data_IF_350370711464
#
_entry.id   IF_350370711464
#
_cell.length_a   1.000
_cell.length_b   1.000
_cell.length_c   1.000
_cell.angle_alpha   90.00
_cell.angle_beta   90.00
_cell.angle_gamma   90.00
#
_symmetry.space_group_name_H-M   'P 1'
#
loop_
_entity.id
_entity.type
_entity.pdbx_description
1 polymer ?
#
# COMPACT_ATOMS: atom_id res chain seq x y z
N UNK A 1 -23.73 22.64 24.88
CA UNK A 1 -22.49 22.12 25.76
C UNK A 1 -21.80 21.59 24.98
N UNK A 2 -21.40 22.76 23.81
CA UNK A 2 -20.40 22.08 22.89
C UNK A 2 -19.59 23.25 22.78
N UNK A 3 -18.17 23.72 22.61
CA UNK A 3 -17.05 24.51 22.59
C UNK A 3 -16.30 24.59 23.07
N UNK A 4 -15.13 23.51 23.34
CA UNK A 4 -13.83 23.64 23.69
C UNK A 4 -13.10 22.56 23.69
N UNK A 5 -12.28 22.65 21.93
CA UNK A 5 -11.23 21.37 21.65
C UNK A 5 -10.61 22.25 20.04
N UNK A 6 -10.90 23.57 19.93
CA UNK A 6 -10.31 24.43 18.87
C UNK A 6 -9.58 24.73 18.87
N UNK A 7 -8.39 25.61 20.09
CA UNK A 7 -7.42 26.67 19.99
C UNK A 7 -6.26 26.05 20.17
N UNK A 8 -5.65 24.81 20.33
CA UNK A 8 -4.25 24.87 20.72
C UNK A 8 -2.99 24.61 19.79
N UNK A 9 -3.52 24.39 18.61
CA UNK A 9 -1.78 24.36 17.73
C UNK A 9 -1.87 25.33 16.57
N UNK A 10 -1.94 26.56 17.34
CA UNK A 10 -1.77 28.01 16.50
C UNK A 10 -0.28 28.94 17.17
N UNK A 11 0.69 28.27 17.64
CA UNK A 11 1.62 28.70 18.34
C UNK A 11 2.63 28.25 18.52
N UNK A 12 3.66 27.99 17.79
CA UNK A 12 5.11 27.84 17.50
C UNK A 12 5.47 27.58 16.17
N UNK A 13 6.47 28.81 15.05
CA UNK A 13 6.86 28.95 14.42
C UNK A 13 7.04 30.43 14.27
N UNK A 14 7.54 31.19 15.11
CA UNK A 14 8.73 32.62 14.98
C UNK A 14 9.77 32.60 15.30
N UNK A 15 10.81 31.83 14.17
CA UNK A 15 11.95 31.56 13.89
C UNK A 15 12.63 32.72 13.40
N UNK A 16 13.34 33.13 14.07
CA UNK A 16 14.36 34.75 13.99
C UNK A 16 15.50 34.43 12.62
N UNK A 17 15.31 35.22 11.65
CA UNK A 17 16.14 35.43 10.49
C UNK A 17 17.09 36.19 11.10
N UNK A 18 18.17 35.54 11.19
CA UNK A 18 19.64 35.92 10.59
C UNK A 18 20.33 35.50 9.46
N UNK A 19 20.44 36.56 8.50
CA UNK A 19 21.10 36.48 7.12
C UNK A 19 22.77 36.19 7.39
N UNK A 20 22.58 35.15 6.89
CA UNK A 20 24.70 34.70 6.26
C UNK A 20 25.01 35.74 5.77
N UNK A 21 26.66 36.72 6.20
CA UNK A 21 27.15 37.20 5.77
C UNK A 21 27.94 36.90 4.60
N UNK A 22 28.37 37.41 3.41
CA UNK A 22 28.88 37.03 2.43
C UNK A 22 30.57 37.04 2.39
N UNK A 23 30.57 35.90 2.30
CA UNK A 23 32.27 35.55 2.08
C UNK A 23 32.31 34.88 0.81
N UNK A 24 33.65 36.45 0.21
CA UNK A 24 34.13 36.36 -1.26
C UNK A 24 34.74 35.12 -1.06
N UNK A 25 34.61 34.00 -2.08
CA UNK A 25 35.55 33.17 -2.55
C UNK A 25 36.36 33.32 -3.56
N UNK A 26 37.38 32.89 -3.84
CA UNK A 26 38.46 33.03 -5.02
C UNK A 26 37.84 32.08 -6.11
N UNK A 27 37.90 32.76 -7.02
CA UNK A 27 38.10 31.95 -8.17
C UNK A 27 38.79 30.79 -8.73
N UNK A 28 38.57 29.51 -8.31
CA UNK A 28 39.60 28.92 -8.52
C UNK A 28 39.18 28.15 -10.03
N UNK A 29 40.30 27.88 -11.33
CA UNK A 29 39.76 27.36 -12.48
C UNK A 29 40.05 25.90 -12.12
N UNK A 30 39.07 25.79 -12.55
CA UNK A 30 38.90 24.33 -12.38
C UNK A 30 38.39 23.56 -14.09
N UNK A 31 39.93 22.96 -14.65
CA UNK A 31 39.77 22.19 -15.70
C UNK A 31 38.80 21.02 -15.63
N UNK A 32 37.79 21.56 -16.39
CA UNK A 32 36.84 20.11 -16.66
C UNK A 32 37.88 19.12 -17.31
N UNK A 33 37.53 17.62 -16.68
CA UNK A 33 38.04 16.46 -17.00
C UNK A 33 35.99 15.99 -17.62
N UNK A 34 35.80 16.22 -18.65
CA UNK A 34 34.47 15.33 -19.00
C UNK A 34 34.47 13.97 -18.94
N UNK A 35 34.48 13.48 -17.38
CA UNK A 35 34.02 12.09 -17.01
C UNK A 35 32.68 11.82 -18.59
N UNK A 36 32.38 11.34 -19.25
CA UNK A 36 31.89 10.61 -19.78
C UNK A 36 31.11 9.98 -18.91
N UNK A 37 30.14 10.14 -18.28
CA UNK A 37 29.24 9.34 -17.41
C UNK A 37 28.35 8.45 -18.45
N UNK A 38 28.50 7.67 -19.13
CA UNK A 38 27.79 6.50 -19.50
C UNK A 38 26.62 6.22 -18.67
N UNK A 39 25.40 6.91 -18.44
CA UNK A 39 24.59 6.19 -17.66
C UNK A 39 24.20 5.00 -18.79
N UNK A 40 24.70 3.83 -17.93
CA UNK A 40 23.73 2.73 -17.93
C UNK A 40 22.51 2.99 -17.77
N UNK A 41 21.44 2.48 -18.36
CA UNK A 41 20.04 2.52 -18.21
C UNK A 41 19.82 1.26 -17.84
N UNK A 42 20.04 0.85 -16.66
CA UNK A 42 19.33 -0.10 -16.21
C UNK A 42 17.83 0.08 -16.42
N UNK A 43 18.15 -1.27 -17.41
CA UNK A 43 17.03 -1.74 -18.11
C UNK A 43 15.76 -1.45 -17.01
N UNK A 44 14.72 -0.59 -16.57
CA UNK A 44 13.53 -0.86 -16.27
C UNK A 44 12.69 -2.05 -16.74
N UNK A 45 13.62 -3.23 -16.07
CA UNK A 45 12.54 -4.55 -16.09
C UNK A 45 11.29 -3.93 -15.65
N UNK A 46 10.07 -4.41 -16.54
CA UNK A 46 8.15 -3.95 -16.18
C UNK A 46 7.91 -5.37 -15.02
N UNK A 47 8.44 -4.55 -14.20
CA UNK A 47 7.85 -5.46 -12.73
C UNK A 47 6.86 -5.77 -13.35
N UNK A 48 6.64 -7.08 -13.33
CA UNK A 48 4.87 -7.51 -13.97
C UNK A 48 3.88 -7.11 -12.57
N UNK A 49 2.75 -6.93 -12.98
CA UNK A 49 2.24 -6.26 -11.96
C UNK A 49 1.52 -7.41 -11.16
N UNK A 50 1.75 -8.72 -11.35
CA UNK A 50 0.89 -10.05 -11.13
C UNK A 50 2.43 -10.71 -9.65
N UNK A 51 3.25 -9.97 -10.48
CA UNK A 51 4.76 -10.56 -9.07
C UNK A 51 4.69 -9.38 -7.83
N UNK A 52 4.29 -8.23 -8.10
CA UNK A 52 4.10 -7.56 -7.10
C UNK A 52 2.67 -7.82 -6.02
N UNK A 53 1.54 -8.13 -7.08
CA UNK A 53 0.56 -8.78 -6.14
C UNK A 53 0.82 -9.61 -5.29
N UNK A 54 1.32 -11.00 -5.49
CA UNK A 54 1.60 -11.90 -4.46
C UNK A 54 2.58 -11.70 -3.22
N UNK A 55 3.90 -10.79 -3.99
CA UNK A 55 5.00 -10.59 -2.83
C UNK A 55 4.00 -9.53 -1.69
N UNK A 56 3.58 -8.83 -1.43
CA UNK A 56 3.02 -8.39 -0.49
C UNK A 56 2.05 -9.83 0.73
N UNK A 57 1.33 -10.06 -0.06
CA UNK A 57 1.05 -11.32 0.63
C UNK A 57 1.81 -12.53 1.16
N UNK A 58 2.37 -12.87 0.26
CA UNK A 58 3.88 -13.93 0.67
C UNK A 58 4.61 -13.65 1.91
N UNK A 59 4.80 -11.88 2.09
CA UNK A 59 6.00 -11.51 3.11
C UNK A 59 4.92 -11.18 4.69
N UNK A 60 3.33 -10.96 4.04
CA UNK A 60 2.94 -10.46 5.63
C UNK A 60 1.87 -11.74 6.16
N UNK A 61 1.59 -13.24 5.32
CA UNK A 61 0.91 -13.99 5.62
C UNK A 61 1.69 -15.20 6.45
N UNK A 62 1.67 -16.33 6.89
CA UNK A 62 1.71 -17.39 7.25
C UNK A 62 1.72 -18.31 5.60
N UNK A 63 2.12 -18.98 5.56
CA UNK A 63 1.77 -20.51 4.17
C UNK A 63 0.50 -20.89 4.25
N UNK A 64 -0.02 -21.33 5.51
CA UNK A 64 -1.42 -21.22 5.88
C UNK A 64 -2.65 -20.13 5.51
N UNK A 65 -2.29 -19.29 6.05
CA UNK A 65 -2.95 -17.99 5.11
C UNK A 65 -2.74 -17.35 4.53
N UNK A 66 -1.70 -17.19 3.65
CA UNK A 66 -1.82 -17.38 2.53
C UNK A 66 -2.27 -18.03 1.51
N UNK A 67 -2.46 -19.67 1.81
CA UNK A 67 -3.38 -20.59 0.91
C UNK A 67 -4.43 -20.03 0.87
N UNK A 68 -5.03 -20.13 2.43
CA UNK A 68 -6.64 -19.52 2.06
C UNK A 68 -6.52 -18.11 1.34
N UNK A 69 -5.52 -17.26 1.43
CA UNK A 69 -6.00 -15.52 0.93
C UNK A 69 -5.68 -16.22 -0.66
N UNK A 70 -5.29 -16.96 -1.00
CA UNK A 70 -4.86 -17.09 -2.55
C UNK A 70 -6.32 -17.85 -3.09
N UNK A 71 -6.84 -18.56 -2.08
CA UNK A 71 -8.50 -19.22 -2.69
C UNK A 71 -9.17 -18.11 -2.97
N UNK A 72 -9.43 -17.17 -1.27
CA UNK A 72 -10.32 -16.37 -1.59
C UNK A 72 -10.04 -15.15 -3.28
N UNK A 73 -9.03 -14.69 -3.23
CA UNK A 73 -8.77 -14.00 -4.82
C UNK A 73 -9.43 -14.80 -6.01
N UNK A 74 -8.77 -16.03 -5.90
CA UNK A 74 -8.77 -16.60 -7.46
C UNK A 74 -10.76 -16.72 -7.39
N UNK A 75 -11.32 -16.75 -6.23
CA UNK A 75 -12.87 -17.25 -6.50
C UNK A 75 -13.63 -16.01 -6.60
N UNK A 76 -12.73 -14.49 -6.29
CA UNK A 76 -13.45 -13.20 -6.20
C UNK A 76 -13.45 -12.59 -7.40
N UNK A 77 -12.26 -13.00 -7.67
CA UNK A 77 -11.56 -11.80 -9.40
C UNK A 77 -11.02 -12.46 -10.12
N UNK A 78 -10.57 -14.37 -9.74
CA UNK A 78 -10.02 -14.74 -10.88
C UNK A 78 -8.11 -14.08 -10.56
N UNK A 79 -8.03 -13.38 -9.94
CA UNK A 79 -6.95 -13.19 -9.47
C UNK A 79 -6.54 -11.57 -10.29
N UNK A 80 -7.88 -11.10 -10.65
CA UNK A 80 -7.92 -9.67 -11.31
C UNK A 80 -8.00 -8.34 -10.41
N UNK A 81 -7.23 -7.77 -10.15
CA UNK A 81 -7.50 -6.36 -9.57
C UNK A 81 -7.71 -5.49 -9.85
N UNK A 82 -8.22 -4.91 -11.47
CA UNK A 82 -9.77 -4.19 -11.70
C UNK A 82 -10.96 -5.18 -12.08
N UNK A 83 -11.09 -6.10 -11.46
CA UNK A 83 -12.21 -6.50 -11.67
C UNK A 83 -13.33 -6.16 -10.74
N UNK A 84 -14.82 -5.95 -12.12
CA UNK A 84 -16.05 -5.34 -11.29
C UNK A 84 -17.47 -6.44 -11.62
N UNK A 85 -17.96 -6.40 -10.59
CA UNK A 85 -19.50 -7.13 -10.63
C UNK A 85 -20.15 -6.53 -10.33
N UNK A 86 -21.18 -6.31 -10.63
CA UNK A 86 -22.00 -4.73 -10.22
C UNK A 86 -21.49 -3.83 -9.35
N UNK A 87 -21.76 -4.04 -7.73
CA UNK A 87 -20.94 -3.11 -7.24
C UNK A 87 -20.02 -3.53 -6.49
N UNK A 88 -19.59 -4.83 -6.94
CA UNK A 88 -18.27 -5.08 -6.37
C UNK A 88 -17.25 -5.12 -7.06
N UNK A 89 -16.24 -4.35 -6.21
CA UNK A 89 -14.98 -3.76 -7.03
C UNK A 89 -13.35 -4.68 -6.95
N UNK A 90 -12.71 -4.84 -7.73
CA UNK A 90 -11.32 -5.10 -7.51
C UNK A 90 -10.81 -6.67 -6.69
N UNK A 91 -9.63 -6.81 -6.36
CA UNK A 91 -9.25 -7.77 -6.43
C UNK A 91 -9.94 -8.86 -4.72
N UNK A 92 -10.84 -8.24 -4.75
CA UNK A 92 -11.50 -8.71 -3.17
C UNK A 92 -12.76 -8.38 -3.48
N UNK A 93 -13.47 -8.42 -4.16
CA UNK A 93 -14.32 -8.19 -4.82
C UNK A 93 -15.63 -7.45 -3.40
N UNK A 94 -14.97 -6.14 -2.89
CA UNK A 94 -15.92 -5.34 -1.81
C UNK A 94 -16.75 -4.73 -2.12
N UNK A 95 -18.00 -4.35 -1.97
CA UNK A 95 -18.87 -3.58 -2.31
C UNK A 95 -18.07 -2.01 -1.55
N UNK A 96 -17.53 -1.54 -2.40
CA UNK A 96 -16.81 -0.51 -2.13
C UNK A 96 -16.32 0.71 -2.89
N UNK A 97 -16.62 1.98 -3.41
CA UNK A 97 -16.23 2.79 -4.97
C UNK A 97 -15.11 3.09 -4.93
N UNK A 98 -14.46 3.50 -3.62
CA UNK A 98 -12.59 3.21 -3.01
C UNK A 98 -11.95 2.70 -3.78
N UNK A 99 -12.64 1.42 -3.83
CA UNK A 99 -11.74 0.63 -4.48
C UNK A 99 -11.44 0.23 -6.10
N UNK A 100 -12.49 1.16 -6.56
CA UNK A 100 -12.14 1.36 -8.10
C UNK A 100 -10.76 2.07 -8.62
N UNK A 101 -10.07 1.47 -9.77
CA UNK A 101 -8.60 1.34 -10.02
C UNK A 101 -8.26 1.79 -8.60
N UNK A 102 -8.32 1.75 -7.67
CA UNK A 102 -7.03 1.58 -6.08
C UNK A 102 -6.05 0.59 -6.60
N UNK A 103 -4.63 1.02 -6.34
CA UNK A 103 -3.68 -0.20 -6.35
C UNK A 103 -3.81 -1.39 -5.55
N UNK A 104 -2.97 -2.11 -5.57
CA UNK A 104 -3.01 -3.28 -4.71
C UNK A 104 -2.82 -3.10 -3.52
N UNK A 105 -1.78 -2.91 -3.05
CA UNK A 105 -1.44 -2.64 -1.81
C UNK A 105 -3.08 -1.75 -1.25
N UNK A 106 -3.52 -0.72 -1.39
CA UNK A 106 -4.68 -0.63 -0.56
C UNK A 106 -5.67 -1.59 -0.57
N UNK A 107 -5.77 -2.12 -1.80
CA UNK A 107 -7.09 -3.29 -2.05
C UNK A 107 -6.47 -4.05 -0.90
N UNK A 108 -5.50 -4.52 -0.60
CA UNK A 108 -5.03 -5.37 -0.06
C UNK A 108 -4.80 -5.46 1.41
N UNK A 109 -4.68 -4.06 2.10
CA UNK A 109 -4.57 -3.61 3.19
C UNK A 109 -6.17 -3.09 3.77
N UNK A 110 -6.81 -2.72 3.01
CA UNK A 110 -8.39 -2.65 3.06
C UNK A 110 -8.81 -4.11 3.26
N UNK A 111 -8.89 -5.20 2.66
CA UNK A 111 -9.06 -5.97 2.78
C UNK A 111 -8.73 -7.19 4.03
N UNK A 112 -7.33 -6.99 4.33
CA UNK A 112 -6.32 -7.20 5.98
C UNK A 112 -7.47 -7.13 6.66
N UNK A 113 -7.75 -5.45 7.05
CA UNK A 113 -9.16 -4.68 7.91
C UNK A 113 -10.17 -5.13 7.99
N UNK A 114 -10.72 -5.85 6.99
CA UNK A 114 -11.77 -6.34 6.72
C UNK A 114 -12.00 -7.65 6.89
N UNK A 115 -11.13 -8.60 6.92
CA UNK A 115 -11.00 -9.78 7.82
C UNK A 115 -10.70 -9.79 9.39
N UNK A 116 -9.64 -9.26 9.74
CA UNK A 116 -9.76 -8.73 10.92
C UNK A 116 -10.65 -8.42 11.94
N UNK A 117 -11.42 -7.72 11.50
CA UNK A 117 -12.79 -6.72 12.13
C UNK A 117 -13.96 -8.16 12.08
N UNK A 118 -14.22 -8.86 10.95
CA UNK A 118 -15.12 -9.36 10.35
C UNK A 118 -14.96 -11.11 11.22
N UNK A 119 -14.06 -11.45 11.18
CA UNK A 119 -13.31 -12.97 11.69
C UNK A 119 -12.89 -13.39 12.46
N UNK A 120 -11.77 -11.82 12.70
CA UNK A 120 -10.90 -11.98 13.52
C UNK A 120 -9.30 -11.92 13.35
N UNK A 121 -8.29 -12.75 14.14
CA UNK A 121 -6.76 -12.61 14.23
C UNK A 121 -6.27 -13.96 14.23
N UNK A 122 -5.33 -14.33 14.18
CA UNK A 122 -4.82 -15.89 14.78
C UNK A 122 -3.87 -15.41 15.72
N UNK A 123 -3.15 -16.84 16.04
CA UNK A 123 -2.34 -16.75 16.99
C UNK A 123 -1.04 -15.79 16.75
N UNK A 124 -0.71 -16.05 15.61
CA UNK A 124 0.63 -15.06 15.00
C UNK A 124 0.05 -13.40 14.55
N UNK A 125 -0.69 -12.91 14.87
CA UNK A 125 -0.92 -11.46 15.09
C UNK A 125 -1.78 -11.18 13.22
N UNK A 126 -1.77 -11.98 13.04
CA UNK A 126 -2.28 -11.60 10.89
C UNK A 126 -4.25 -11.91 10.88
N UNK A 127 -4.86 -11.69 10.01
CA UNK A 127 -6.08 -11.63 9.59
C UNK A 127 -6.51 -13.13 9.70
N UNK A 128 -7.33 -13.77 10.07
CA UNK A 128 -7.89 -15.17 9.76
C UNK A 128 -8.70 -15.52 8.27
N UNK A 129 -7.73 -15.43 7.13
CA UNK A 129 -8.04 -15.36 5.77
C UNK A 129 -8.77 -16.80 5.49
N UNK A 130 -8.32 -17.54 6.39
CA UNK A 130 -9.09 -19.08 6.82
C UNK A 130 -10.22 -19.09 6.79
N UNK A 131 -10.80 -18.42 7.82
CA UNK A 131 -11.87 -18.76 8.41
C UNK A 131 -12.90 -17.86 7.39
N UNK A 132 -12.75 -16.90 7.14
CA UNK A 132 -12.63 -15.90 5.59
C UNK A 132 -13.22 -16.89 4.75
N UNK A 133 -12.17 -17.76 4.26
CA UNK A 133 -12.38 -18.79 2.99
C UNK A 133 -13.80 -19.74 3.43
N UNK A 134 -13.12 -20.46 4.85
CA UNK A 134 -14.68 -21.25 5.01
C UNK A 134 -16.00 -20.50 5.16
N UNK A 135 -16.15 -19.52 5.67
CA UNK A 135 -17.57 -18.54 5.56
C UNK A 135 -17.53 -18.43 4.03
N UNK A 136 -16.95 -17.85 3.12
CA UNK A 136 -17.01 -18.09 1.50
C UNK A 136 -17.77 -19.34 1.12
N UNK A 137 -17.34 -20.70 0.88
CA UNK A 137 -17.69 -21.43 0.57
C UNK A 137 -18.68 -22.20 1.00
N UNK A 138 -19.17 -21.93 2.36
CA UNK A 138 -20.48 -22.12 2.84
C UNK A 138 -21.51 -21.60 2.41
N UNK A 139 -21.12 -20.08 2.37
CA UNK A 139 -22.40 -19.32 2.15
C UNK A 139 -22.49 -18.34 0.66
N UNK A 140 -21.56 -18.34 0.30
CA UNK A 140 -21.17 -18.30 -1.13
C UNK A 140 -21.08 -16.56 -1.24
N UNK A 141 -20.52 -16.05 -0.24
CA UNK A 141 -20.28 -14.94 0.08
C UNK A 141 -19.39 -14.19 1.17
N UNK A 142 -19.07 -13.20 1.09
CA UNK A 142 -17.90 -12.61 2.11
C UNK A 142 -18.72 -11.71 2.75
#
# INVERSE_FOLDING_TARGET
MLDRVGTLLARAFKGSGRAPKRIARPVAIVIGIALSMQSTAIGQGSIDPYYDLHSLADYQLTDNQLHCHNEITFRESSNRIDAVNGSHYGYYQIRNELLIDAPYDYQFYFYWKYVQHRYGITKYDEPDYCKALHHLKVKGWQ
#
